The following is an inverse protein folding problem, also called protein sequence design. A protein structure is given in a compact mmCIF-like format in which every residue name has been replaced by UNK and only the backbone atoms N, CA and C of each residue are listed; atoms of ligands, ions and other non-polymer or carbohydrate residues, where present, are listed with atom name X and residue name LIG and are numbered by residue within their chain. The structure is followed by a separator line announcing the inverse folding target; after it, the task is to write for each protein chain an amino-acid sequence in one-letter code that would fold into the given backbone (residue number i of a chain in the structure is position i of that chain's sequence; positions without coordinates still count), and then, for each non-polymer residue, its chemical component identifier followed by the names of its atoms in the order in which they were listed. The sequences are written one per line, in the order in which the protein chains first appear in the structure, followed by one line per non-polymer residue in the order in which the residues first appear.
data_IF_231298627530
#
_entry.id   IF_231298627530
#
_cell.length_a   1.000
_cell.length_b   1.000
_cell.length_c   1.000
_cell.angle_alpha   90.00
_cell.angle_beta   90.00
_cell.angle_gamma   90.00
#
_symmetry.space_group_name_H-M   'P 1'
#
loop_
_entity.id
_entity.type
_entity.pdbx_description
1 polymer ?
#
# COMPACT_ATOMS: atom_id res chain seq x y z
N UNK A 1 53.39 37.62 27.32
CA UNK A 1 54.70 36.91 28.32
C UNK A 1 54.57 35.54 27.45
N UNK A 2 55.64 35.38 26.51
CA UNK A 2 56.20 33.78 26.55
C UNK A 2 55.89 32.76 25.84
N UNK A 3 55.85 32.39 24.41
CA UNK A 3 56.22 31.32 23.86
C UNK A 3 57.64 30.96 24.26
N UNK A 4 58.01 29.78 24.01
CA UNK A 4 58.80 29.43 22.88
C UNK A 4 58.55 27.90 22.96
N UNK A 5 58.68 27.31 21.10
CA UNK A 5 59.34 26.55 20.46
C UNK A 5 59.23 25.01 20.88
N UNK A 6 59.99 24.25 20.07
CA UNK A 6 60.38 23.83 19.03
C UNK A 6 61.02 22.29 18.84
N UNK A 7 61.12 21.81 17.70
CA UNK A 7 61.54 20.87 16.92
C UNK A 7 61.25 19.96 16.85
N UNK A 8 60.80 19.19 15.15
CA UNK A 8 61.52 18.93 14.65
C UNK A 8 62.34 17.70 14.53
N UNK A 9 62.27 16.79 13.78
CA UNK A 9 62.39 15.73 12.67
C UNK A 9 61.69 14.54 12.08
N UNK A 10 61.80 14.64 10.43
CA UNK A 10 62.20 13.63 9.64
C UNK A 10 63.10 12.88 9.59
N UNK A 11 62.98 11.53 9.36
CA UNK A 11 63.39 11.02 7.92
C UNK A 11 63.10 10.51 7.29
N UNK A 12 63.55 10.02 6.09
CA UNK A 12 64.39 9.92 4.74
C UNK A 12 63.22 7.94 4.53
N UNK A 13 62.95 8.10 2.98
CA UNK A 13 62.15 7.27 2.13
C UNK A 13 63.13 6.29 1.91
N UNK A 14 63.47 5.12 1.55
CA UNK A 14 63.92 4.52 0.26
C UNK A 14 63.42 4.05 -0.88
N UNK A 15 63.86 4.09 -1.45
CA UNK A 15 63.59 4.31 -3.44
C UNK A 15 63.66 2.61 -3.56
N UNK A 16 63.16 2.50 -4.88
CA UNK A 16 61.87 1.33 -4.96
C UNK A 16 63.29 0.07 -6.04
N UNK A 17 62.81 -1.13 -5.32
CA UNK A 17 63.19 -2.27 -6.24
C UNK A 17 62.76 -2.94 -7.44
N UNK A 18 63.02 -2.76 -8.47
CA UNK A 18 62.35 -3.26 -9.77
C UNK A 18 62.58 -4.90 -9.63
N UNK A 19 61.43 -5.52 -9.86
CA UNK A 19 60.99 -6.93 -10.77
C UNK A 19 60.26 -6.67 -11.76
N UNK A 20 60.77 -8.10 -12.57
CA UNK A 20 60.31 -7.80 -14.41
C UNK A 20 59.22 -8.61 -13.97
N UNK A 21 58.05 -8.54 -14.63
CA UNK A 21 56.95 -10.07 -14.69
C UNK A 21 57.60 -10.80 -15.89
N UNK A 22 57.27 -12.32 -15.30
CA UNK A 22 57.43 -13.39 -16.02
C UNK A 22 56.02 -13.64 -16.96
N UNK A 23 55.45 -13.72 -18.34
CA UNK A 23 53.96 -13.68 -18.42
C UNK A 23 53.57 -15.51 -18.09
N UNK A 24 52.20 -14.97 -17.54
CA UNK A 24 51.51 -16.36 -17.50
C UNK A 24 50.74 -16.46 -18.03
N UNK A 25 50.24 -16.99 -18.72
CA UNK A 25 49.08 -17.30 -20.16
C UNK A 25 47.67 -17.76 -18.93
N UNK A 26 47.08 -16.49 -18.96
CA UNK A 26 45.38 -16.67 -18.63
C UNK A 26 44.63 -17.33 -19.56
N UNK A 27 44.24 -18.65 -19.88
CA UNK A 27 42.87 -18.92 -20.73
C UNK A 27 41.60 -18.07 -20.28
N UNK A 28 40.71 -17.53 -20.80
CA UNK A 28 40.32 -16.58 -20.67
C UNK A 28 39.09 -17.59 -20.14
N UNK A 29 37.74 -17.93 -19.64
CA UNK A 29 36.85 -18.67 -19.52
C UNK A 29 35.47 -17.45 -20.39
N UNK A 30 35.11 -17.76 -21.40
CA UNK A 30 34.14 -17.88 -22.22
C UNK A 30 32.84 -17.36 -21.08
N UNK A 31 32.56 -16.65 -20.43
CA UNK A 31 31.17 -16.31 -20.15
C UNK A 31 30.04 -16.08 -20.83
N UNK A 32 29.74 -17.55 -20.93
CA UNK A 32 28.09 -17.52 -21.76
C UNK A 32 27.53 -16.58 -21.13
N UNK A 33 27.07 -16.23 -21.53
CA UNK A 33 25.25 -15.38 -21.23
C UNK A 33 24.55 -16.29 -21.35
N UNK A 34 24.31 -16.59 -20.29
CA UNK A 34 22.84 -17.29 -19.87
C UNK A 34 21.70 -16.26 -20.06
N UNK A 35 21.07 -17.08 -20.95
CA UNK A 35 19.90 -16.27 -21.38
C UNK A 35 18.92 -16.60 -20.39
N UNK A 36 18.69 -15.51 -19.43
CA UNK A 36 17.82 -15.20 -18.81
C UNK A 36 16.70 -15.12 -19.24
N UNK A 37 15.39 -16.82 -19.11
CA UNK A 37 13.77 -16.54 -19.61
C UNK A 37 13.52 -15.54 -19.53
N UNK A 38 12.70 -14.32 -20.18
CA UNK A 38 12.43 -13.01 -19.83
C UNK A 38 10.81 -14.23 -19.01
N UNK A 39 10.89 -13.07 -17.53
CA UNK A 39 10.61 -13.05 -16.56
C UNK A 39 8.93 -13.65 -17.36
N UNK A 40 8.96 -14.72 -16.35
CA UNK A 40 7.08 -15.19 -16.73
C UNK A 40 6.65 -14.16 -16.10
N UNK A 41 5.18 -13.29 -17.03
CA UNK A 41 4.50 -12.37 -16.10
C UNK A 41 3.77 -14.09 -15.62
N UNK A 42 3.54 -13.50 -14.01
CA UNK A 42 2.73 -14.22 -13.32
C UNK A 42 1.49 -14.05 -13.57
N UNK A 43 0.76 -15.33 -13.03
CA UNK A 43 -0.84 -15.58 -13.37
C UNK A 43 -1.50 -14.38 -12.89
N UNK A 44 -3.02 -14.25 -13.61
CA UNK A 44 -3.60 -13.12 -12.98
C UNK A 44 -4.11 -13.27 -11.63
N UNK A 45 -4.24 -12.34 -10.64
CA UNK A 45 -4.71 -12.49 -9.43
C UNK A 45 -5.81 -12.05 -9.07
N UNK A 46 -6.31 -12.68 -7.75
CA UNK A 46 -8.00 -12.67 -7.60
C UNK A 46 -8.12 -11.71 -6.36
N UNK A 47 -8.50 -10.48 -6.49
CA UNK A 47 -8.07 -9.14 -6.03
C UNK A 47 -9.49 -8.97 -5.57
N UNK A 48 -9.66 -9.13 -3.65
CA UNK A 48 -10.60 -8.45 -3.16
C UNK A 48 -10.59 -6.81 -2.95
N UNK A 49 -11.64 -6.09 -3.52
CA UNK A 49 -10.83 -4.28 -3.14
C UNK A 49 -11.65 -3.89 -2.05
N UNK A 50 -10.99 -2.99 -0.97
CA UNK A 50 -11.88 -2.32 -0.49
C UNK A 50 -11.28 -0.80 -0.50
N UNK A 51 -12.21 -0.03 -0.26
CA UNK A 51 -12.65 1.57 -0.26
C UNK A 51 -13.90 2.11 -0.45
N UNK A 52 -13.58 3.35 0.05
CA UNK A 52 -14.69 4.36 -0.05
C UNK A 52 -14.58 5.65 -0.88
N UNK A 53 -14.15 6.33 -0.57
CA UNK A 53 -14.09 7.94 -1.65
C UNK A 53 -13.58 7.78 -2.76
N UNK A 54 -13.05 9.06 -3.58
CA UNK A 54 -13.34 9.24 -4.85
C UNK A 54 -11.80 8.50 -5.25
N UNK A 55 -11.02 8.91 -4.55
CA UNK A 55 -9.53 8.81 -4.11
C UNK A 55 -9.44 7.32 -4.32
N UNK A 56 -10.16 6.66 -3.43
CA UNK A 56 -10.36 4.85 -3.79
C UNK A 56 -11.01 4.54 -5.00
N UNK A 57 -11.83 5.01 -5.74
CA UNK A 57 -12.66 4.48 -6.89
C UNK A 57 -11.61 4.69 -8.44
N UNK A 58 -10.85 5.49 -8.45
CA UNK A 58 -9.88 5.82 -9.34
C UNK A 58 -8.87 4.63 -9.25
N UNK A 59 -8.20 3.97 -7.93
CA UNK A 59 -7.91 2.58 -8.09
C UNK A 59 -8.42 1.60 -8.11
N UNK A 60 -9.99 1.80 -8.01
CA UNK A 60 -10.59 0.33 -8.35
C UNK A 60 -10.79 0.56 -9.96
N UNK A 61 -10.71 1.33 -10.41
CA UNK A 61 -11.15 1.54 -12.03
C UNK A 61 -9.95 1.19 -12.58
N UNK A 62 -8.47 1.55 -12.25
CA UNK A 62 -7.54 1.23 -12.74
C UNK A 62 -7.17 -0.30 -12.78
N UNK A 63 -7.76 -1.09 -11.45
CA UNK A 63 -7.94 -2.69 -11.69
C UNK A 63 -8.94 -3.49 -12.16
N UNK A 64 -10.21 -3.10 -12.35
CA UNK A 64 -10.98 -3.14 -13.35
C UNK A 64 -10.55 -3.50 -14.79
N UNK A 65 -9.89 -1.86 -15.19
CA UNK A 65 -8.84 -2.04 -16.43
C UNK A 65 -7.58 -3.39 -16.58
N UNK A 66 -7.23 -3.73 -15.46
CA UNK A 66 -5.82 -4.19 -15.29
C UNK A 66 -6.03 -6.27 -15.60
N UNK A 67 -5.12 -6.81 -16.33
CA UNK A 67 -4.65 -7.97 -15.99
C UNK A 67 -5.73 -8.97 -15.25
N UNK A 68 -5.37 -8.11 -13.70
CA UNK A 68 -6.23 -8.56 -12.23
C UNK A 68 -7.55 -8.97 -12.42
N UNK A 69 -8.01 -10.00 -11.63
CA UNK A 69 -9.03 -9.90 -11.68
C UNK A 69 -10.11 -9.12 -9.99
N UNK A 70 -11.15 -8.34 -10.15
CA UNK A 70 -11.28 -7.94 -9.02
C UNK A 70 -12.81 -9.03 -8.59
N UNK A 71 -12.63 -9.54 -7.97
CA UNK A 71 -13.61 -10.57 -7.54
C UNK A 71 -14.78 -10.27 -6.45
N UNK A 72 -14.85 -9.21 -5.90
CA UNK A 72 -15.72 -8.60 -4.68
C UNK A 72 -15.08 -6.87 -4.45
N UNK A 73 -15.61 -6.17 -3.86
CA UNK A 73 -15.82 -4.83 -3.44
C UNK A 73 -16.18 -4.75 -1.87
N UNK A 74 -15.33 -4.42 -1.12
CA UNK A 74 -16.02 -4.03 0.06
C UNK A 74 -15.56 -2.21 0.10
N UNK A 75 -17.05 -1.65 0.77
CA UNK A 75 -17.05 -0.32 0.42
C UNK A 75 -17.81 -0.05 2.43
N UNK A 76 -17.73 1.32 2.73
CA UNK A 76 -18.62 1.10 3.75
C UNK A 76 -20.11 1.50 3.89
N UNK A 77 -20.90 1.20 4.56
CA UNK A 77 -22.67 1.25 4.58
C UNK A 77 -22.81 2.91 3.58
N UNK A 78 -23.80 2.52 2.62
CA UNK A 78 -24.33 4.12 2.52
C UNK A 78 -24.69 5.10 3.70
N UNK A 79 -24.39 6.08 3.36
CA UNK A 79 -24.62 7.53 4.34
C UNK A 79 -25.57 8.40 3.73
N UNK A 80 -26.45 8.78 5.07
CA UNK A 80 -27.60 10.24 4.60
C UNK A 80 -26.23 11.25 4.07
N UNK A 81 -26.54 11.67 2.71
CA UNK A 81 -25.91 12.91 2.40
C UNK A 81 -26.39 13.87 1.47
N UNK A 82 -26.17 15.46 1.57
CA UNK A 82 -26.68 16.84 1.12
C UNK A 82 -27.76 17.02 1.70
N UNK A 83 -28.75 18.24 1.07
CA UNK A 83 -29.74 18.74 1.17
C UNK A 83 -30.99 17.66 1.18
N UNK A 84 -31.40 16.90 2.25
CA UNK A 84 -32.63 15.97 2.44
C UNK A 84 -32.61 14.35 2.87
N UNK A 85 -31.19 14.56 3.37
CA UNK A 85 -30.42 13.58 4.02
C UNK A 85 -30.47 11.80 3.39
N UNK A 86 -30.62 12.01 2.07
CA UNK A 86 -30.95 10.59 1.55
C UNK A 86 -29.16 9.80 1.13
N UNK A 87 -29.55 8.46 1.47
CA UNK A 87 -28.43 7.75 1.20
C UNK A 87 -28.16 7.58 0.31
N UNK A 88 -26.63 8.01 -0.37
CA UNK A 88 -26.07 7.87 -1.17
C UNK A 88 -24.89 7.10 -1.05
N UNK A 89 -25.01 6.35 -2.05
CA UNK A 89 -23.60 5.52 -2.29
C UNK A 89 -22.55 5.71 -3.01
N UNK A 90 -21.36 5.21 -2.22
CA UNK A 90 -20.01 5.65 -1.66
C UNK A 90 -19.63 5.29 -3.33
N UNK A 91 -18.64 6.57 -4.05
CA UNK A 91 -18.06 6.72 -5.38
C UNK A 91 -17.62 5.27 -5.71
N UNK A 92 -16.54 4.35 -4.47
CA UNK A 92 -16.58 3.07 -4.94
C UNK A 92 -17.61 1.87 -5.22
N UNK A 93 -18.65 2.77 -4.17
CA UNK A 93 -19.69 1.34 -4.80
C UNK A 93 -20.64 1.29 -6.03
N UNK A 94 -20.56 2.99 -6.54
CA UNK A 94 -20.85 3.09 -7.69
C UNK A 94 -20.31 2.54 -8.92
N UNK A 95 -19.22 2.87 -8.74
CA UNK A 95 -17.53 2.10 -9.73
C UNK A 95 -18.20 0.68 -9.85
N UNK A 96 -18.24 -0.06 -8.29
CA UNK A 96 -18.19 -1.74 -8.49
C UNK A 96 -19.90 -1.97 -9.26
N UNK A 97 -20.81 -1.18 -8.79
CA UNK A 97 -22.47 -1.75 -9.48
C UNK A 97 -22.05 -1.12 -11.26
N UNK A 98 -21.52 -0.34 -11.69
CA UNK A 98 -20.79 -0.48 -12.94
C UNK A 98 -20.49 -1.02 -13.45
N UNK A 99 -19.29 -1.50 -13.29
CA UNK A 99 -18.92 -2.72 -13.62
C UNK A 99 -19.13 -4.22 -12.73
N UNK A 100 -20.72 -4.63 -12.92
CA UNK A 100 -21.58 -5.48 -12.34
C UNK A 100 -20.73 -6.52 -11.04
N UNK A 101 -19.90 -5.87 -10.11
CA UNK A 101 -19.18 -6.26 -9.46
C UNK A 101 -19.82 -6.58 -7.70
N UNK A 102 -19.61 -7.92 -7.29
CA UNK A 102 -19.83 -8.22 -5.67
C UNK A 102 -20.07 -7.10 -5.29
N UNK A 103 -20.85 -6.14 -4.22
CA UNK A 103 -20.43 -5.31 -3.02
C UNK A 103 -20.64 -5.72 -2.02
N UNK A 104 -20.00 -5.94 -0.69
CA UNK A 104 -19.76 -6.23 0.49
C UNK A 104 -19.88 -4.59 1.25
N UNK A 105 -20.70 -4.35 2.24
CA UNK A 105 -20.91 -3.27 2.99
C UNK A 105 -21.16 -3.68 4.45
N UNK A 106 -20.41 -4.47 4.79
CA UNK A 106 -20.81 -4.48 7.12
C UNK A 106 -20.26 -3.13 7.32
N UNK A 107 -20.84 -3.25 8.36
CA UNK A 107 -20.79 -1.98 9.45
C UNK A 107 -19.23 -2.25 10.21
N UNK A 108 -18.94 -3.64 10.37
CA UNK A 108 -17.68 -3.65 11.02
C UNK A 108 -17.19 -5.03 10.75
N UNK A 109 -15.90 -5.53 10.25
CA UNK A 109 -15.55 -6.77 10.11
C UNK A 109 -14.96 -7.34 11.44
N UNK A 110 -15.11 -6.86 12.48
CA UNK A 110 -14.18 -6.89 13.47
C UNK A 110 -15.46 -7.43 14.49
N UNK A 111 -15.22 -8.68 15.10
CA UNK A 111 -16.56 -9.97 15.71
C UNK A 111 -15.91 -9.56 17.23
N UNK A 112 -16.93 -8.72 17.76
CA UNK A 112 -16.88 -8.29 19.44
C UNK A 112 -17.23 -9.23 20.60
N UNK A 113 -16.90 -9.13 21.60
CA UNK A 113 -17.04 -10.05 22.45
C UNK A 113 -18.59 -9.96 23.37
N UNK A 114 -19.37 -10.50 23.90
CA UNK A 114 -20.07 -9.68 24.92
C UNK A 114 -19.19 -9.37 26.29
N UNK A 115 -19.74 -8.08 26.44
CA UNK A 115 -19.43 -7.17 28.00
C UNK A 115 -20.23 -7.85 28.98
N UNK A 116 -19.70 -8.01 30.26
CA UNK A 116 -20.03 -8.57 31.52
C UNK A 116 -21.55 -7.76 32.07
N UNK A 117 -21.40 -6.13 31.49
CA UNK A 117 -22.27 -5.15 31.83
C UNK A 117 -23.36 -4.68 30.93
N UNK A 118 -23.58 -5.39 29.77
CA UNK A 118 -23.86 -4.96 28.25
C UNK A 118 -25.47 -5.29 28.22
N UNK A 119 -25.92 -3.46 28.25
CA UNK A 119 -27.93 -3.68 27.93
C UNK A 119 -28.01 -3.91 26.92
N UNK A 120 -29.24 -4.75 27.28
CA UNK A 120 -29.42 -5.62 26.29
C UNK A 120 -30.26 -4.81 24.68
N UNK A 121 -30.07 -3.52 24.62
CA UNK A 121 -29.46 -2.81 23.36
C UNK A 121 -28.90 -2.66 22.87
N UNK A 122 -27.13 -2.58 23.51
CA UNK A 122 -26.00 -2.71 23.02
C UNK A 122 -25.91 -4.24 22.27
N UNK A 123 -26.22 -5.39 23.17
CA UNK A 123 -26.19 -6.78 22.78
C UNK A 123 -26.88 -6.39 21.53
N UNK A 124 -28.03 -6.35 21.57
CA UNK A 124 -28.47 -6.93 19.88
C UNK A 124 -27.87 -5.61 18.74
N UNK A 125 -27.18 -5.03 19.41
CA UNK A 125 -26.57 -3.94 18.22
C UNK A 125 -25.56 -4.73 18.08
N UNK A 126 -24.91 -5.16 19.25
CA UNK A 126 -23.67 -6.23 18.91
C UNK A 126 -24.13 -7.69 18.07
N UNK A 127 -24.63 -7.95 18.54
CA UNK A 127 -24.97 -9.32 17.53
C UNK A 127 -25.45 -8.96 16.30
N UNK A 128 -26.50 -7.85 16.11
CA UNK A 128 -26.22 -7.95 14.29
C UNK A 128 -24.68 -7.58 13.70
N UNK A 129 -24.17 -6.15 14.60
CA UNK A 129 -22.86 -6.13 14.05
C UNK A 129 -22.06 -7.60 13.57
N UNK A 130 -21.68 -8.35 14.62
CA UNK A 130 -20.92 -9.15 14.36
C UNK A 130 -21.41 -10.68 13.56
N UNK A 131 -23.04 -10.41 13.72
CA UNK A 131 -23.31 -11.36 12.22
C UNK A 131 -22.92 -11.01 10.50
N UNK A 132 -23.05 -9.56 10.64
CA UNK A 132 -23.10 -9.10 9.42
C UNK A 132 -21.30 -8.75 9.21
N UNK A 133 -20.84 -9.25 10.27
CA UNK A 133 -18.95 -9.74 10.07
C UNK A 133 -18.62 -10.80 9.64
N UNK A 134 -19.49 -11.32 9.97
CA UNK A 134 -19.39 -13.28 9.97
C UNK A 134 -19.95 -13.83 8.51
N UNK A 135 -20.79 -12.94 7.96
CA UNK A 135 -21.43 -13.10 6.86
C UNK A 135 -19.92 -12.51 5.79
N UNK A 136 -19.64 -11.33 5.63
CA UNK A 136 -18.45 -11.15 4.90
C UNK A 136 -17.58 -11.70 4.96
N UNK A 137 -16.91 -11.95 6.61
CA UNK A 137 -16.04 -13.03 6.22
C UNK A 137 -16.21 -14.22 5.24
N UNK A 138 -17.32 -14.74 5.77
CA UNK A 138 -18.09 -16.04 5.30
C UNK A 138 -17.53 -15.96 3.51
N UNK A 139 -18.20 -15.01 3.31
CA UNK A 139 -18.14 -14.10 1.60
C UNK A 139 -16.95 -14.32 1.23
N UNK A 140 -16.26 -13.12 1.80
CA UNK A 140 -15.06 -13.49 1.62
C UNK A 140 -13.56 -14.47 1.55
N UNK A 141 -14.00 -15.63 1.97
CA UNK A 141 -13.05 -16.75 2.68
C UNK A 141 -13.89 -18.16 1.11
N UNK A 142 -15.19 -17.75 0.42
CA UNK A 142 -15.38 -18.39 -0.52
C UNK A 142 -14.99 -17.78 -1.77
N UNK A 143 -14.54 -16.44 -1.77
CA UNK A 143 -14.20 -15.77 -2.60
C UNK A 143 -12.58 -16.73 -3.31
N UNK A 144 -12.12 -16.99 -2.10
CA UNK A 144 -10.27 -17.19 -1.96
C UNK A 144 -9.41 -16.31 -3.10
N UNK A 145 -9.58 -15.21 -2.09
CA UNK A 145 -8.66 -14.18 -2.83
C UNK A 145 -7.13 -14.27 -2.76
N UNK A 146 -6.27 -14.44 -3.89
CA UNK A 146 -5.45 -13.92 -3.86
C UNK A 146 -4.14 -12.74 -2.79
N UNK A 147 -5.17 -11.59 -3.23
CA UNK A 147 -4.79 -10.37 -2.21
C UNK A 147 -5.51 -9.63 -2.25
N UNK A 148 -5.96 -8.77 -1.16
CA UNK A 148 -6.81 -8.07 -0.85
C UNK A 148 -5.96 -6.44 -0.89
N UNK A 149 -6.43 -5.47 -1.67
CA UNK A 149 -6.23 -4.09 -2.52
C UNK A 149 -6.62 -3.38 -1.51
N UNK A 150 -6.56 -2.03 -0.53
CA UNK A 150 -7.58 -1.23 0.17
C UNK A 150 -6.50 -0.25 -0.13
N UNK A 151 -7.77 0.89 -0.18
CA UNK A 151 -7.44 2.50 -0.23
C UNK A 151 -8.75 3.24 0.51
N UNK A 152 -8.27 3.83 1.68
CA UNK A 152 -9.33 4.88 2.31
C UNK A 152 -10.60 3.81 2.51
N UNK A 153 -10.53 3.17 3.02
CA UNK A 153 -11.45 1.91 3.58
C UNK A 153 -12.62 2.79 4.90
N UNK A 154 -11.61 3.02 5.56
CA UNK A 154 -11.97 3.47 6.90
C UNK A 154 -12.83 3.31 7.66
N UNK A 155 -12.57 1.58 7.87
CA UNK A 155 -12.76 0.29 8.33
C UNK A 155 -11.48 -0.09 9.17
N UNK A 156 -11.07 -0.75 10.18
CA UNK A 156 -10.02 -1.45 10.74
C UNK A 156 -10.29 -2.31 10.23
N UNK A 157 -9.25 -3.47 9.99
CA UNK A 157 -9.23 -4.66 9.37
C UNK A 157 -8.53 -5.53 10.44
N UNK A 158 -9.30 -6.50 11.19
CA UNK A 158 -8.81 -7.29 12.32
C UNK A 158 -7.92 -8.33 11.40
N UNK A 159 -6.99 -8.92 12.20
CA UNK A 159 -6.16 -9.58 12.06
C UNK A 159 -6.70 -11.10 10.63
N UNK A 160 -8.41 -11.37 11.66
CA UNK A 160 -9.03 -12.46 10.78
C UNK A 160 -9.02 -12.09 9.19
N UNK A 161 -8.88 -10.87 8.72
CA UNK A 161 -9.34 -10.07 7.20
C UNK A 161 -7.63 -10.26 6.52
N UNK A 162 -6.88 -9.56 7.72
CA UNK A 162 -4.94 -9.57 6.77
C UNK A 162 -4.82 -11.18 6.60
N UNK A 163 -4.79 -11.93 7.49
CA UNK A 163 -4.58 -13.67 6.94
C UNK A 163 -5.48 -14.02 5.82
N UNK A 164 -6.43 -13.36 5.37
CA UNK A 164 -7.29 -14.67 4.70
C UNK A 164 -7.08 -14.60 3.45
N UNK A 165 -6.45 -13.32 2.31
CA UNK A 165 -5.66 -13.22 1.52
C UNK A 165 -4.54 -14.02 1.09
N UNK A 166 -4.40 -14.90 0.29
CA UNK A 166 -2.64 -15.69 0.29
C UNK A 166 -2.13 -14.84 0.08
N UNK A 167 -2.04 -13.91 -0.10
CA UNK A 167 -0.91 -13.09 -0.60
C UNK A 167 -0.65 -11.67 0.50
N UNK A 168 -1.47 -11.78 1.39
CA UNK A 168 -1.81 -10.38 2.25
C UNK A 168 -3.12 -9.57 1.78
N UNK A 169 -2.61 -8.45 2.23
CA UNK A 169 -3.26 -7.23 2.13
C UNK A 169 -2.07 -5.69 1.67
N UNK A 170 -2.31 -5.27 0.31
CA UNK A 170 -1.54 -4.15 0.12
C UNK A 170 -2.73 -2.92 0.63
N UNK A 171 -2.27 -1.80 1.02
CA UNK A 171 -2.60 -0.54 1.27
C UNK A 171 -1.85 0.63 -0.05
N UNK A 172 -2.95 1.70 -0.20
CA UNK A 172 -2.57 2.52 -1.15
C UNK A 172 -2.47 3.52 0.01
N UNK A 173 -1.75 4.00 0.75
CA UNK A 173 -1.05 5.34 1.45
C UNK A 173 -0.68 6.60 0.87
N UNK A 174 -1.47 7.77 0.78
CA UNK A 174 -1.38 8.80 0.22
C UNK A 174 -0.18 9.62 0.92
N UNK A 175 1.04 8.96 1.49
CA UNK A 175 2.13 9.87 2.12
C UNK A 175 3.76 8.87 1.95
N UNK A 176 4.67 9.62 1.73
CA UNK A 176 5.47 8.77 2.16
C UNK A 176 6.26 8.86 3.37
N UNK A 177 5.66 7.25 3.35
CA UNK A 177 5.77 6.56 4.82
C UNK A 177 7.44 6.54 5.78
N UNK A 178 8.02 6.41 6.74
CA UNK A 178 6.66 6.87 8.07
C UNK A 178 5.69 7.92 8.42
N UNK A 179 6.27 9.33 7.28
CA UNK A 179 5.59 10.26 7.63
C UNK A 179 4.22 9.75 7.59
N UNK A 180 3.34 10.93 8.34
CA UNK A 180 1.80 11.05 7.66
C UNK A 180 1.14 9.73 7.69
N UNK A 181 1.95 8.74 8.99
CA UNK A 181 0.60 7.91 8.76
C UNK A 181 -0.64 7.96 9.90
N UNK A 182 -1.59 7.25 9.63
CA UNK A 182 -3.26 6.76 9.80
C UNK A 182 -3.64 7.93 8.49
N UNK A 183 -4.58 9.03 9.30
CA UNK A 183 -5.59 9.79 8.92
C UNK A 183 -4.97 11.38 8.10
N UNK A 184 -5.48 11.47 7.11
CA UNK A 184 -5.69 12.67 6.30
C UNK A 184 -4.52 13.06 5.51
N UNK A 185 -3.14 12.38 5.34
CA UNK A 185 -1.73 12.84 4.98
C UNK A 185 -1.96 13.39 3.94
N UNK A 186 -2.71 13.34 2.84
CA UNK A 186 -2.64 14.91 2.18
C UNK A 186 -2.74 16.47 2.69
N UNK A 187 -3.56 16.27 3.44
CA UNK A 187 -3.93 17.85 4.55
C UNK A 187 -2.51 18.08 5.30
N UNK A 188 -2.24 17.11 5.80
CA UNK A 188 -1.03 16.89 6.72
C UNK A 188 -0.08 17.30 5.94
N UNK A 189 0.43 16.94 4.77
CA UNK A 189 1.88 17.23 4.21
C UNK A 189 1.71 18.90 3.67
N UNK A 190 0.36 19.57 3.37
CA UNK A 190 0.23 21.23 2.70
C UNK A 190 0.32 21.67 4.22
N UNK A 191 -0.24 21.43 5.17
CA UNK A 191 -0.27 21.85 6.96
C UNK A 191 1.82 22.13 6.78
N UNK A 192 2.22 21.24 6.96
CA UNK A 192 3.31 21.16 7.31
C UNK A 192 4.35 21.97 6.41
N UNK A 193 3.90 22.24 5.32
CA UNK A 193 4.78 23.11 4.22
C UNK A 193 6.22 21.87 3.56
N UNK A 194 5.74 20.84 4.09
CA UNK A 194 6.33 19.73 3.10
C UNK A 194 6.81 19.93 1.25
N UNK A 195 7.77 20.03 0.86
CA UNK A 195 8.21 20.33 -0.43
C UNK A 195 7.99 19.03 -1.39
N UNK A 196 7.31 18.09 -1.02
CA UNK A 196 6.92 16.80 -1.41
C UNK A 196 6.38 15.99 -1.01
N UNK A 197 5.60 14.88 -1.52
CA UNK A 197 4.77 13.75 -0.59
C UNK A 197 4.88 12.65 -1.44
N UNK A 198 3.84 11.45 -1.44
CA UNK A 198 3.84 10.51 -2.27
C UNK A 198 2.27 9.19 -2.51
N UNK A 199 2.59 8.51 -2.82
CA UNK A 199 2.03 7.34 -2.53
C UNK A 199 2.78 6.08 -2.18
N UNK A 200 3.03 5.31 -1.15
CA UNK A 200 3.46 4.34 -0.45
C UNK A 200 2.22 3.00 -0.99
N UNK A 201 2.76 2.00 -1.77
CA UNK A 201 1.76 0.69 -1.70
C UNK A 201 3.00 0.22 -0.68
N UNK A 202 1.90 -0.29 0.21
CA UNK A 202 2.76 -1.33 1.74
C UNK A 202 1.64 -2.47 1.80
N UNK A 203 2.56 -3.35 2.61
CA UNK A 203 2.08 -4.54 2.97
C UNK A 203 1.52 -4.42 4.66
N UNK A 204 -0.02 -4.28 4.76
CA UNK A 204 -1.18 -4.08 6.10
C UNK A 204 -0.11 -5.64 6.81
N UNK A 205 -0.14 -4.54 7.96
CA UNK A 205 0.13 -4.75 9.30
C UNK A 205 -1.13 -5.14 10.12
N UNK A 206 -1.61 -4.99 11.69
CA UNK A 206 -2.16 -5.08 12.66
C UNK A 206 -2.04 -3.77 13.40
N UNK A 207 -0.78 -3.11 13.25
CA UNK A 207 -0.56 -1.44 13.35
C UNK A 207 -1.10 -0.76 12.18
N UNK A 208 -0.91 0.35 12.41
CA UNK A 208 -1.85 1.58 11.68
C UNK A 208 -0.84 1.89 11.07
N UNK A 209 -0.68 1.74 9.90
CA UNK A 209 0.46 1.99 8.56
C UNK A 209 1.57 1.40 9.11
N UNK A 210 2.00 0.48 9.36
CA UNK A 210 3.24 0.41 9.96
C UNK A 210 4.09 -0.96 9.41
N UNK A 211 3.08 -1.61 8.73
CA UNK A 211 3.44 -2.48 7.89
C UNK A 211 5.30 -2.03 6.55
N UNK A 212 5.67 -3.39 5.83
CA UNK A 212 7.16 -2.75 5.47
C UNK A 212 6.42 -2.55 3.99
N UNK A 213 7.13 -1.08 3.32
CA UNK A 213 7.07 -0.70 2.14
C UNK A 213 7.25 -1.36 0.67
N UNK A 214 6.45 -1.82 0.10
CA UNK A 214 6.92 -2.61 -1.33
C UNK A 214 7.29 -1.79 -2.72
N UNK A 215 6.38 -0.60 -2.57
CA UNK A 215 6.63 0.83 -3.81
C UNK A 215 6.67 2.29 -3.13
N UNK A 216 7.26 3.13 -3.91
CA UNK A 216 7.37 4.27 -3.14
C UNK A 216 7.58 4.81 -4.32
N UNK A 217 6.23 6.23 -4.52
CA UNK A 217 6.70 7.20 -5.72
C UNK A 217 6.70 8.39 -5.04
N UNK A 218 7.21 9.64 -4.97
CA UNK A 218 7.80 10.67 -4.59
C UNK A 218 6.53 11.87 -6.04
N UNK A 219 6.06 12.63 -5.45
CA UNK A 219 5.56 13.62 -6.08
C UNK A 219 5.42 14.92 -5.09
N UNK A 220 6.15 16.12 -6.10
CA UNK A 220 6.07 17.09 -5.81
C UNK A 220 5.02 18.24 -5.36
N UNK A 221 5.11 18.96 -3.96
CA UNK A 221 3.82 19.75 -3.72
C UNK A 221 3.97 21.26 -4.38
N UNK A 222 3.33 21.84 -4.84
CA UNK A 222 3.42 22.98 -5.51
C UNK A 222 2.86 23.83 -4.95
N UNK A 223 3.20 25.27 -5.02
CA UNK A 223 2.63 26.43 -4.50
C UNK A 223 1.98 26.66 -4.39
N UNK A 224 1.33 26.44 -5.69
CA UNK A 224 -0.08 26.71 -6.14
C UNK A 224 -1.03 25.30 -5.31
N UNK A 225 -0.44 24.43 -5.53
CA UNK A 225 -1.39 22.85 -4.64
C UNK A 225 -2.36 23.29 -3.71
N UNK A 226 -3.57 23.17 -4.32
CA UNK A 226 -4.73 22.99 -2.79
C UNK A 226 -5.06 21.48 -2.67
N UNK A 227 -4.94 21.08 -1.23
CA UNK A 227 -5.53 20.10 -0.74
C UNK A 227 -6.54 19.23 -2.64
N UNK A 228 -7.13 19.35 -3.06
CA UNK A 228 -7.87 19.19 -4.31
C UNK A 228 -7.23 18.65 -5.05
N UNK A 229 -6.16 19.72 -6.02
CA UNK A 229 -5.43 19.54 -6.42
C UNK A 229 -4.83 18.08 -6.32
N UNK A 230 -3.90 18.20 -5.01
CA UNK A 230 -2.78 17.33 -4.63
C UNK A 230 -3.86 16.03 -4.77
N UNK A 231 -4.51 15.82 -3.94
CA UNK A 231 -5.59 14.85 -3.87
C UNK A 231 -5.61 13.89 -5.31
N UNK A 232 -6.23 14.52 -6.39
CA UNK A 232 -6.59 14.01 -7.53
C UNK A 232 -5.08 13.64 -8.09
N UNK A 233 -3.60 14.15 -7.97
CA UNK A 233 -2.52 13.70 -8.63
C UNK A 233 -2.32 12.07 -7.88
N UNK A 234 -2.07 12.53 -6.88
CA UNK A 234 -1.92 10.96 -5.60
C UNK A 234 -2.82 10.18 -6.12
N UNK A 235 -4.22 10.27 -5.97
CA UNK A 235 -4.80 9.67 -6.84
C UNK A 235 -4.91 8.83 -8.05
N UNK A 236 -4.71 9.11 -9.23
CA UNK A 236 -3.91 8.55 -10.18
C UNK A 236 -2.56 7.95 -9.94
N UNK A 237 -1.61 8.71 -9.44
CA UNK A 237 -0.39 7.80 -8.78
C UNK A 237 -0.36 6.76 -8.33
N UNK A 238 -1.04 6.64 -7.58
CA UNK A 238 -1.80 5.86 -6.77
C UNK A 238 -2.50 4.15 -7.35
N UNK A 239 -3.25 4.45 -8.11
CA UNK A 239 -3.85 3.70 -9.57
C UNK A 239 -2.96 3.37 -10.12
N UNK A 240 -1.96 3.71 -10.17
CA UNK A 240 -0.79 3.17 -11.51
C UNK A 240 0.12 2.32 -10.76
N UNK A 241 0.35 2.80 -9.54
CA UNK A 241 1.31 2.17 -8.49
C UNK A 241 0.30 0.60 -7.58
N UNK A 242 -0.84 0.89 -7.82
CA UNK A 242 -0.95 -0.53 -7.39
C UNK A 242 -1.10 -1.70 -8.83
N UNK A 243 -1.52 -1.31 -9.85
CA UNK A 243 -1.20 -2.46 -10.77
C UNK A 243 -0.18 -3.14 -11.01
N UNK A 244 1.33 -1.86 -10.75
CA UNK A 244 2.20 -2.38 -11.04
C UNK A 244 2.99 -3.28 -9.84
N UNK A 245 2.52 -2.93 -8.52
CA UNK A 245 2.38 -3.67 -7.17
C UNK A 245 2.01 -4.98 -7.53
N UNK A 246 1.21 -5.19 -8.16
CA UNK A 246 0.01 -6.47 -8.46
C UNK A 246 1.20 -7.33 -9.34
N UNK A 247 1.27 -6.65 -10.88
CA UNK A 247 2.31 -7.40 -11.33
C UNK A 247 3.50 -8.14 -10.88
N UNK A 248 4.36 -7.33 -10.08
CA UNK A 248 5.38 -7.64 -9.33
C UNK A 248 5.50 -8.73 -8.48
N UNK A 249 4.17 -8.48 -7.46
CA UNK A 249 3.27 -9.62 -6.99
C UNK A 249 3.51 -10.78 -7.42
N UNK A 250 2.44 -10.75 -8.33
CA UNK A 250 2.40 -12.09 -9.21
C UNK A 250 3.17 -12.70 -9.51
N UNK A 251 4.44 -12.20 -9.95
CA UNK A 251 5.31 -12.70 -10.19
C UNK A 251 6.67 -12.83 -9.73
N UNK A 252 6.54 -12.53 -7.73
CA UNK A 252 7.24 -12.98 -6.97
C UNK A 252 8.57 -12.00 -6.62
N UNK A 253 8.20 -10.69 -7.37
CA UNK A 253 9.16 -9.34 -7.28
C UNK A 253 9.35 -8.64 -6.06
N UNK A 254 7.75 -8.24 -5.89
CA UNK A 254 7.61 -7.28 -4.29
C UNK A 254 7.10 -8.41 -2.93
N UNK A 255 8.51 -8.05 -2.45
CA UNK A 255 8.54 -8.71 -0.87
C UNK A 255 8.27 -7.48 0.04
#
# INVERSE_FOLDING_TARGET
MSAPSDHGLTPSSPAPQSCSPTPASASSPSHTVSDQPAAQAGRPLRVVYAGTPVFAAQALDALIGSRHKVVAVLSQPDRPAGRGQKLLPSAVKQRALAANLPVLQPESLRIRPAAADETEERRVRREAANQGAEEALAALRALQPDVMVVAAYGLLLPQSVLDLPRLGCLNIHASLLPRWRGAAPIQRAIEAGDAETGVCIMQMEAGLDTGPVGARHVVPILETDTASILHDRLADVGAKAIVAALDDLSAGRLV
#
